data_IF_337628485235
#
_entry.id   IF_337628485235
#
_cell.length_a   1.000
_cell.length_b   1.000
_cell.length_c   1.000
_cell.angle_alpha   90.00
_cell.angle_beta   90.00
_cell.angle_gamma   90.00
#
_symmetry.space_group_name_H-M   'P 1'
#
loop_
_entity.id
_entity.type
_entity.pdbx_description
1 polymer ?
#
# COMPACT_ATOMS: atom_id res chain seq x y z
N UNK A 1 -6.77 18.29 46.51
CA UNK A 1 -6.20 17.95 45.17
C UNK A 1 -5.47 18.98 45.20
N UNK A 2 -3.71 18.96 45.27
CA UNK A 2 -2.70 20.11 45.36
C UNK A 2 -2.34 19.95 44.22
N UNK A 3 -2.19 20.93 43.09
CA UNK A 3 -1.99 21.51 42.30
C UNK A 3 -0.21 21.65 42.58
N UNK A 4 0.53 21.08 42.55
CA UNK A 4 2.42 21.80 42.86
C UNK A 4 1.99 22.42 41.34
N UNK A 5 2.25 23.49 41.06
CA UNK A 5 2.86 24.59 39.94
C UNK A 5 4.20 24.66 39.96
N UNK A 6 5.12 23.48 39.13
CA UNK A 6 6.14 23.68 38.87
C UNK A 6 6.70 24.31 38.03
N UNK A 7 7.21 25.57 38.42
CA UNK A 7 7.58 26.68 37.32
C UNK A 7 9.21 25.65 36.41
N UNK A 8 9.37 25.63 35.44
CA UNK A 8 10.19 25.40 34.13
C UNK A 8 10.86 26.70 34.36
N UNK A 9 12.55 26.20 35.18
CA UNK A 9 13.68 26.86 35.08
C UNK A 9 14.34 26.44 34.16
N UNK A 10 15.29 27.09 33.40
CA UNK A 10 16.34 26.62 32.32
C UNK A 10 17.34 25.68 33.03
N UNK A 11 17.49 25.44 34.27
CA UNK A 11 18.19 24.41 34.49
C UNK A 11 17.29 23.02 35.54
N UNK A 12 15.99 23.35 35.95
CA UNK A 12 15.84 22.08 35.32
C UNK A 12 14.94 21.67 34.49
N UNK A 13 14.43 21.76 33.14
CA UNK A 13 14.38 22.06 32.15
C UNK A 13 15.14 20.54 31.33
N UNK A 14 16.32 20.72 31.30
CA UNK A 14 17.19 19.04 31.01
C UNK A 14 16.69 17.92 31.66
N UNK A 15 16.77 18.24 32.94
CA UNK A 15 16.15 17.47 34.01
C UNK A 15 14.65 16.66 33.70
N UNK A 16 13.54 17.79 33.48
CA UNK A 16 11.95 17.30 33.35
C UNK A 16 11.76 16.76 31.98
N UNK A 17 13.13 17.13 30.69
CA UNK A 17 12.85 16.58 29.88
C UNK A 17 13.63 14.79 29.35
N UNK A 18 14.71 14.76 30.72
CA UNK A 18 15.33 13.46 30.35
C UNK A 18 14.48 12.70 31.52
N UNK A 19 13.30 12.85 32.32
CA UNK A 19 12.41 12.33 32.64
C UNK A 19 11.39 11.82 32.00
N UNK A 20 10.70 12.82 31.56
CA UNK A 20 9.57 12.73 30.79
C UNK A 20 10.01 11.82 29.34
N UNK A 21 11.50 11.66 28.76
CA UNK A 21 11.53 10.88 28.03
C UNK A 21 11.82 9.46 28.29
N UNK A 22 12.28 8.87 29.37
CA UNK A 22 12.55 8.19 30.55
C UNK A 22 11.14 7.42 30.72
N UNK A 23 9.98 8.26 30.96
CA UNK A 23 8.56 8.01 31.10
C UNK A 23 8.17 7.54 29.57
N UNK A 24 8.34 8.32 28.91
CA UNK A 24 7.47 7.92 27.08
C UNK A 24 8.39 6.78 26.97
N UNK A 25 9.58 6.49 26.88
CA UNK A 25 10.05 5.30 26.65
C UNK A 25 9.85 3.97 27.20
N UNK A 26 9.11 4.20 28.43
CA UNK A 26 9.10 2.97 29.42
C UNK A 26 7.56 2.92 29.08
N UNK A 27 6.60 4.00 28.71
CA UNK A 27 5.38 3.92 28.37
C UNK A 27 5.64 2.95 27.17
N UNK A 28 5.90 3.25 26.06
CA UNK A 28 6.20 2.50 24.65
C UNK A 28 6.74 1.51 24.87
N UNK A 29 8.36 1.17 25.67
CA UNK A 29 8.08 -0.59 26.11
C UNK A 29 7.30 -1.21 26.29
N UNK A 30 6.13 -0.89 27.17
CA UNK A 30 4.66 -1.37 28.21
C UNK A 30 4.36 -1.27 26.99
N UNK A 31 3.50 -0.42 26.14
CA UNK A 31 2.89 -0.41 24.99
C UNK A 31 2.98 -1.42 23.63
N UNK A 32 4.91 -1.46 23.38
CA UNK A 32 5.46 -2.01 22.61
C UNK A 32 5.55 -4.00 22.78
N UNK A 33 5.35 -4.13 24.04
CA UNK A 33 5.87 -5.57 24.74
C UNK A 33 3.72 -5.54 24.85
N UNK A 34 3.15 -5.41 25.62
CA UNK A 34 1.65 -5.39 24.87
C UNK A 34 1.09 -5.67 23.34
N UNK A 35 1.65 -5.05 22.72
CA UNK A 35 1.82 -4.63 21.15
C UNK A 35 2.92 -5.45 20.81
N UNK A 36 3.51 -6.24 21.53
CA UNK A 36 4.61 -6.65 21.48
C UNK A 36 4.89 -7.88 20.55
N UNK A 37 4.02 -8.82 20.52
CA UNK A 37 3.61 -10.02 19.51
C UNK A 37 3.36 -9.49 18.10
N UNK A 38 2.67 -7.90 18.10
CA UNK A 38 2.82 -7.80 16.51
C UNK A 38 3.98 -7.06 15.95
N UNK A 39 4.65 -5.74 17.12
CA UNK A 39 6.64 -6.04 16.75
C UNK A 39 7.23 -6.54 16.41
N UNK A 40 6.97 -7.85 16.99
CA UNK A 40 8.47 -8.63 16.60
C UNK A 40 7.85 -9.71 15.24
N UNK A 41 6.52 -9.17 14.49
CA UNK A 41 6.55 -9.50 13.19
C UNK A 41 6.83 -8.47 12.02
N UNK A 42 6.93 -7.20 12.68
CA UNK A 42 7.50 -6.57 11.71
C UNK A 42 8.80 -6.76 11.28
N UNK A 43 9.43 -7.09 9.70
CA UNK A 43 10.84 -6.72 9.16
C UNK A 43 12.03 -5.57 9.49
N UNK A 44 12.75 -6.04 9.68
CA UNK A 44 14.05 -5.03 10.28
C UNK A 44 13.89 -3.59 9.82
N UNK A 45 13.32 -3.08 7.91
CA UNK A 45 13.16 -2.27 7.60
C UNK A 45 11.57 -1.40 8.15
N UNK A 46 10.81 -2.00 8.03
CA UNK A 46 9.75 -1.62 9.27
C UNK A 46 10.13 -1.36 10.46
N UNK A 47 10.67 -1.58 11.17
CA UNK A 47 11.15 -1.47 12.59
C UNK A 47 11.76 -0.25 12.65
N UNK A 48 12.48 0.15 11.68
CA UNK A 48 13.69 1.32 11.41
C UNK A 48 12.53 2.35 11.27
N UNK A 49 11.89 2.35 10.32
CA UNK A 49 10.43 3.16 10.10
C UNK A 49 9.80 3.55 11.20
N UNK A 50 9.28 2.53 11.99
CA UNK A 50 8.90 3.01 12.95
C UNK A 50 9.26 3.97 14.13
N UNK A 51 10.83 3.58 14.31
CA UNK A 51 11.74 3.97 15.60
C UNK A 51 11.49 5.38 15.02
N UNK A 52 12.24 5.47 13.04
CA UNK A 52 12.47 6.76 13.29
C UNK A 52 11.05 7.67 13.04
N UNK A 53 9.79 7.05 13.13
CA UNK A 53 8.64 7.26 12.70
C UNK A 53 8.37 8.02 14.30
N UNK A 54 8.30 7.31 15.11
CA UNK A 54 8.50 7.46 16.83
C UNK A 54 9.58 8.48 17.34
N UNK A 55 10.42 8.52 16.82
CA UNK A 55 11.40 9.83 17.16
C UNK A 55 11.27 11.16 16.26
N UNK A 56 10.38 10.59 15.26
CA UNK A 56 10.43 12.57 14.39
C UNK A 56 8.84 12.80 15.37
N UNK A 57 7.96 12.09 15.60
CA UNK A 57 7.15 12.60 16.42
C UNK A 57 7.17 13.04 17.67
N UNK A 58 8.40 12.44 18.64
CA UNK A 58 9.12 12.82 19.66
C UNK A 58 9.85 14.30 19.65
N UNK A 59 10.39 14.78 18.80
CA UNK A 59 11.22 15.36 18.55
C UNK A 59 10.36 17.22 18.27
N UNK A 60 9.03 16.42 17.48
CA UNK A 60 8.20 17.26 17.04
C UNK A 60 6.71 18.15 18.11
N UNK A 61 7.46 17.58 19.72
CA UNK A 61 6.71 18.02 20.63
C UNK A 61 6.80 18.91 21.21
N UNK A 62 8.24 20.30 20.90
CA UNK A 62 8.80 21.85 21.57
C UNK A 62 7.31 22.21 20.97
N UNK A 63 7.38 23.66 21.52
CA UNK A 63 6.51 24.68 20.58
C UNK A 63 7.23 25.02 19.38
N UNK A 64 6.76 25.43 18.36
CA UNK A 64 6.96 25.65 17.52
C UNK A 64 7.23 26.90 17.57
N UNK A 65 8.99 27.59 16.66
CA UNK A 65 9.05 29.10 16.80
C UNK A 65 8.01 29.63 15.80
N UNK A 66 7.74 30.81 16.04
CA UNK A 66 6.89 32.03 15.11
C UNK A 66 7.37 31.66 13.84
N UNK A 67 6.31 31.57 12.37
CA UNK A 67 7.46 31.59 11.55
C UNK A 67 7.63 32.96 11.04
N UNK A 68 8.84 33.41 11.23
CA UNK A 68 9.02 34.81 10.42
C UNK A 68 7.94 34.89 8.92
N UNK A 69 7.66 36.28 8.66
CA UNK A 69 6.69 36.17 7.36
C UNK A 69 7.44 36.03 6.29
N UNK A 70 7.00 34.78 5.72
CA UNK A 70 7.33 34.05 4.19
C UNK A 70 7.85 35.87 3.32
N UNK A 71 8.69 35.36 3.00
CA UNK A 71 9.32 36.21 1.79
C UNK A 71 8.26 35.81 0.52
N UNK A 72 7.03 37.02 -0.31
CA UNK A 72 6.20 36.35 -0.90
C UNK A 72 6.39 35.10 -2.06
N UNK A 73 5.97 34.85 -2.48
CA UNK A 73 6.16 33.61 -3.12
C UNK A 73 6.48 33.67 -4.71
N UNK A 74 8.21 33.66 -5.18
CA UNK A 74 8.41 34.15 -6.83
C UNK A 74 6.99 32.97 -7.54
N UNK A 75 6.77 33.01 -8.64
CA UNK A 75 5.81 32.48 -9.45
C UNK A 75 6.75 31.36 -10.13
N UNK A 76 6.05 30.13 -9.48
CA UNK A 76 6.92 28.76 -9.82
C UNK A 76 7.17 29.07 -11.42
N UNK A 77 7.98 28.34 -11.90
CA UNK A 77 8.46 28.59 -13.22
C UNK A 77 7.37 26.98 -13.68
N UNK A 78 6.61 27.57 -15.44
CA UNK A 78 5.73 26.62 -15.68
C UNK A 78 6.50 25.04 -15.92
N UNK A 79 5.93 24.39 -15.34
CA UNK A 79 6.24 23.24 -15.60
C UNK A 79 6.87 22.54 -16.43
N UNK A 80 8.00 22.39 -17.10
CA UNK A 80 8.46 22.15 -18.28
C UNK A 80 7.61 20.57 -18.18
N UNK A 81 7.10 19.77 -19.41
CA UNK A 81 7.46 18.33 -19.47
C UNK A 81 7.92 17.46 -18.90
N UNK A 82 7.92 16.47 -17.82
CA UNK A 82 9.47 15.90 -17.21
C UNK A 82 9.43 15.19 -18.31
N UNK A 83 10.71 14.58 -18.35
CA UNK A 83 11.09 13.47 -19.85
C UNK A 83 9.96 12.33 -19.06
N UNK A 84 9.58 11.50 -20.44
CA UNK A 84 8.89 10.44 -20.31
C UNK A 84 10.00 9.36 -19.34
N UNK A 85 9.47 9.17 -17.94
CA UNK A 85 10.20 8.38 -17.12
C UNK A 85 9.66 7.33 -17.47
N UNK A 86 11.09 6.12 -17.95
CA UNK A 86 10.74 4.84 -18.53
C UNK A 86 10.09 4.61 -16.63
N UNK A 87 8.78 3.66 -17.36
CA UNK A 87 7.72 3.30 -16.45
C UNK A 87 8.30 1.93 -15.39
N UNK A 88 8.52 1.83 -14.13
CA UNK A 88 9.28 -0.44 -13.83
C UNK A 88 8.26 -0.87 -14.19
N UNK A 89 7.38 -0.72 -15.12
CA UNK A 89 6.65 -1.85 -15.48
C UNK A 89 7.46 -2.81 -16.66
N UNK A 90 6.92 -4.19 -16.83
CA UNK A 90 8.18 -4.82 -17.67
C UNK A 90 7.61 -4.46 -18.86
N UNK A 91 8.16 -4.37 -20.02
CA UNK A 91 7.57 -3.91 -21.48
C UNK A 91 6.65 -4.65 -22.09
N UNK A 92 6.81 -6.37 -21.24
CA UNK A 92 6.05 -7.55 -21.50
C UNK A 92 4.36 -7.16 -21.18
N UNK A 93 4.45 -6.43 -20.22
CA UNK A 93 3.01 -6.63 -19.35
C UNK A 93 2.36 -5.32 -19.99
N UNK A 94 2.84 -4.20 -20.63
CA UNK A 94 2.62 -2.74 -20.80
C UNK A 94 1.21 -3.43 -21.91
N UNK A 95 1.17 -4.61 -23.19
CA UNK A 95 0.47 -4.56 -24.19
C UNK A 95 -0.64 -5.61 -23.00
N UNK A 96 -0.15 -6.17 -22.00
CA UNK A 96 -1.52 -6.68 -21.59
C UNK A 96 -2.60 -6.03 -20.75
N UNK A 97 -1.72 -4.81 -20.32
CA UNK A 97 -2.73 -3.75 -19.48
C UNK A 97 -3.28 -3.41 -20.17
N UNK A 98 -2.63 -2.17 -21.78
CA UNK A 98 -3.75 -1.80 -22.61
C UNK A 98 -4.92 -2.65 -22.79
N UNK A 99 -4.96 -3.81 -23.11
CA UNK A 99 -5.94 -4.47 -23.42
C UNK A 99 -6.84 -4.47 -22.34
N UNK A 100 -6.56 -4.13 -21.01
CA UNK A 100 -7.41 -3.74 -19.95
C UNK A 100 -7.86 -2.86 -19.80
N UNK A 101 -7.37 -1.46 -20.83
CA UNK A 101 -8.16 -0.45 -20.81
C UNK A 101 -7.31 0.91 -19.71
N UNK A 102 -5.81 0.31 -19.68
CA UNK A 102 -4.88 1.27 -18.72
C UNK A 102 -3.65 0.99 -19.49
N UNK A 103 -3.79 2.46 -19.45
CA UNK A 103 -2.24 3.25 -20.15
C UNK A 103 -1.07 2.57 -19.08
N UNK A 104 -0.14 2.41 -19.75
CA UNK A 104 1.26 2.26 -18.75
C UNK A 104 1.78 3.30 -17.74
N UNK A 105 1.15 4.65 -17.95
CA UNK A 105 1.10 5.73 -17.16
C UNK A 105 -0.24 5.29 -15.97
N UNK A 106 -1.12 5.16 -16.14
CA UNK A 106 -2.22 4.35 -15.43
C UNK A 106 -1.82 3.51 -14.74
N UNK A 107 -1.53 2.60 -14.92
CA UNK A 107 -1.13 1.78 -14.02
C UNK A 107 0.26 1.89 -13.11
N UNK A 108 0.83 2.57 -13.61
CA UNK A 108 2.24 3.47 -12.64
C UNK A 108 1.52 4.12 -11.34
N UNK A 109 0.70 5.38 -11.90
CA UNK A 109 0.27 6.22 -10.97
C UNK A 109 -0.84 5.01 -10.03
N UNK A 110 -1.55 4.62 -10.34
CA UNK A 110 -2.07 3.38 -9.74
C UNK A 110 -1.56 2.64 -8.95
N UNK A 111 -0.41 2.03 -9.18
CA UNK A 111 0.72 1.56 -8.18
C UNK A 111 1.18 2.59 -7.38
N UNK A 112 1.20 3.70 -7.20
CA UNK A 112 2.29 4.49 -6.29
C UNK A 112 1.21 4.87 -5.69
N UNK A 113 -0.16 5.40 -5.62
CA UNK A 113 -1.59 4.79 -5.06
C UNK A 113 -1.23 4.06 -4.20
N UNK A 114 -1.72 2.64 -4.64
CA UNK A 114 -1.70 1.59 -3.53
C UNK A 114 -0.40 1.46 -2.87
N UNK A 115 0.49 1.66 -3.46
CA UNK A 115 2.21 1.48 -2.44
C UNK A 115 1.99 2.48 -0.95
N UNK A 116 1.22 3.49 -1.12
CA UNK A 116 1.24 4.73 -0.33
C UNK A 116 0.61 4.21 0.71
N UNK A 117 -0.58 3.28 1.10
CA UNK A 117 -0.88 2.55 2.28
C UNK A 117 0.11 1.52 2.61
N UNK A 118 0.22 0.99 1.66
CA UNK A 118 0.98 -0.71 1.94
C UNK A 118 2.55 -0.58 2.61
N UNK A 119 3.16 0.52 1.87
CA UNK A 119 4.61 1.06 2.16
C UNK A 119 4.66 2.52 2.90
N UNK A 120 4.10 3.31 2.97
CA UNK A 120 4.56 4.83 3.15
C UNK A 120 4.95 5.45 2.25
N UNK A 121 5.59 5.11 1.07
CA UNK A 121 6.00 5.58 -0.22
C UNK A 121 5.46 5.64 -1.27
N UNK A 122 5.90 6.02 -2.70
CA UNK A 122 5.22 6.05 -4.25
C UNK A 122 6.01 5.33 -4.59
N UNK A 123 7.19 4.73 -4.87
CA UNK A 123 8.12 3.80 -5.15
C UNK A 123 7.83 2.37 -5.18
N UNK A 124 6.73 1.89 -5.68
CA UNK A 124 6.19 0.64 -5.72
C UNK A 124 7.04 -0.58 -6.23
N UNK A 125 7.80 0.22 -7.28
CA UNK A 125 8.65 -0.64 -8.04
C UNK A 125 9.99 -1.56 -7.05
N UNK A 126 10.33 -0.28 -5.68
CA UNK A 126 11.46 -1.20 -4.74
C UNK A 126 10.65 -2.26 -4.23
N UNK A 127 9.95 -2.69 -4.13
CA UNK A 127 8.74 -4.12 -3.45
C UNK A 127 8.88 -5.40 -4.27
N UNK A 128 9.88 -5.51 -5.32
CA UNK A 128 10.16 -6.63 -6.61
C UNK A 128 11.08 -7.61 -5.39
N UNK A 129 11.92 -7.26 -4.95
CA UNK A 129 12.64 -7.97 -3.83
C UNK A 129 12.21 -8.66 -2.43
N UNK A 130 11.19 -7.83 -2.38
CA UNK A 130 10.28 -8.17 -0.41
C UNK A 130 10.14 -9.39 -0.46
N UNK A 131 11.05 -9.84 0.55
CA UNK A 131 10.74 -10.97 1.33
C UNK A 131 10.24 -11.42 2.91
N UNK A 132 9.19 -11.96 3.47
CA UNK A 132 9.01 -11.44 4.67
C UNK A 132 8.53 -12.79 5.02
N UNK A 133 8.74 -13.37 6.38
CA UNK A 133 7.80 -14.28 7.30
C UNK A 133 6.69 -13.63 8.38
N UNK A 134 5.68 -13.04 8.02
CA UNK A 134 5.12 -11.76 9.17
C UNK A 134 4.27 -12.72 10.30
N UNK A 135 4.67 -14.42 10.28
CA UNK A 135 3.66 -14.72 11.62
C UNK A 135 2.16 -15.22 11.37
N UNK A 136 1.70 -14.26 9.95
CA UNK A 136 -0.02 -14.65 9.93
C UNK A 136 -0.50 -15.59 9.72
N UNK A 137 0.17 -16.89 9.46
CA UNK A 137 -0.41 -17.99 8.74
C UNK A 137 -0.40 -18.48 7.20
N UNK A 138 0.91 -17.64 6.91
CA UNK A 138 0.63 -17.84 5.04
C UNK A 138 2.00 -17.77 5.21
N UNK A 139 3.19 -18.40 5.63
CA UNK A 139 4.48 -18.56 5.09
C UNK A 139 5.04 -17.69 4.91
N UNK A 140 5.69 -17.70 4.01
CA UNK A 140 6.51 -16.44 2.92
C UNK A 140 5.89 -15.10 2.38
N UNK A 141 5.76 -14.21 2.16
CA UNK A 141 4.75 -13.11 1.94
C UNK A 141 6.00 -12.43 0.95
N UNK A 142 5.95 -12.32 -0.29
CA UNK A 142 6.75 -11.79 -1.34
C UNK A 142 6.39 -10.85 -2.19
N UNK A 143 7.32 -9.64 -2.67
CA UNK A 143 6.94 -9.22 -3.99
C UNK A 143 5.61 -8.20 -3.69
N UNK A 144 5.34 -7.63 -4.81
CA UNK A 144 4.55 -6.18 -5.19
C UNK A 144 3.31 -6.52 -4.28
N UNK A 145 2.23 -7.23 -4.58
CA UNK A 145 1.09 -7.71 -4.39
C UNK A 145 1.40 -8.35 -3.01
N UNK A 146 2.45 -9.18 -2.83
CA UNK A 146 2.63 -9.80 -1.37
C UNK A 146 2.54 -11.03 -1.39
N UNK A 147 2.62 -12.23 -2.26
CA UNK A 147 2.17 -13.61 -2.60
C UNK A 147 3.03 -14.01 -1.59
N UNK A 148 2.14 -15.13 -1.63
CA UNK A 148 2.34 -16.21 -0.32
C UNK A 148 2.87 -17.49 -0.16
N UNK A 149 3.19 -18.21 0.09
CA UNK A 149 3.68 -19.41 -0.13
C UNK A 149 3.27 -20.72 0.77
N UNK A 150 2.25 -19.79 1.38
CA UNK A 150 1.01 -20.68 1.75
C UNK A 150 0.18 -20.52 1.48
N UNK A 151 -0.61 -19.86 0.71
CA UNK A 151 -1.68 -19.48 0.05
C UNK A 151 -2.25 -20.04 -1.43
N UNK A 152 -0.91 -20.32 -2.11
CA UNK A 152 -0.59 -21.33 -3.62
C UNK A 152 -0.23 -20.23 -4.64
N UNK A 153 -0.47 -19.06 -4.17
CA UNK A 153 -0.11 -17.87 -5.33
C UNK A 153 1.09 -17.63 -5.78
N UNK A 154 2.57 -17.56 -4.73
CA UNK A 154 3.59 -17.37 -5.21
C UNK A 154 4.36 -18.81 -5.83
N UNK A 155 3.44 -20.00 -5.67
CA UNK A 155 3.42 -21.04 -7.08
C UNK A 155 3.20 -20.79 -8.14
N UNK A 156 2.04 -20.03 -8.66
CA UNK A 156 1.76 -19.78 -9.35
C UNK A 156 2.73 -18.82 -10.06
N UNK A 157 3.24 -17.93 -9.39
CA UNK A 157 4.36 -17.06 -9.94
C UNK A 157 5.69 -17.45 -10.47
N UNK A 158 6.81 -19.14 -9.59
CA UNK A 158 6.85 -19.47 -9.85
C UNK A 158 7.41 -20.65 -11.08
N UNK A 159 5.74 -20.66 -11.33
CA UNK A 159 5.40 -21.65 -12.67
C UNK A 159 5.35 -20.72 -13.88
N UNK A 160 5.16 -19.77 -13.62
CA UNK A 160 5.40 -18.61 -14.71
C UNK A 160 6.63 -18.42 -15.04
N UNK A 161 7.13 -18.07 -14.32
CA UNK A 161 9.05 -18.16 -14.12
C UNK A 161 9.43 -19.32 -14.82
N UNK A 162 9.29 -20.33 -14.35
CA UNK A 162 9.59 -21.31 -14.65
C UNK A 162 9.42 -21.72 -16.52
N UNK A 163 8.51 -21.16 -17.17
CA UNK A 163 7.86 -21.31 -18.48
C UNK A 163 9.05 -19.62 -18.93
N UNK A 164 9.05 -18.93 -18.61
CA UNK A 164 9.79 -17.52 -18.82
C UNK A 164 11.58 -18.66 -18.82
N UNK A 165 11.73 -18.79 -18.21
CA UNK A 165 13.45 -19.46 -17.83
C UNK A 165 13.38 -20.65 -17.04
N UNK A 166 13.10 -21.67 -17.43
CA UNK A 166 13.18 -22.94 -16.42
C UNK A 166 14.64 -23.03 -16.00
N UNK A 167 15.33 -22.63 -16.07
CA UNK A 167 17.30 -22.39 -15.55
C UNK A 167 16.97 -21.53 -13.85
N UNK A 168 16.22 -20.85 -14.40
CA UNK A 168 15.93 -19.69 -13.12
C UNK A 168 16.30 -19.91 -11.46
N UNK A 169 16.84 -19.72 -11.00
CA UNK A 169 17.20 -19.81 -9.36
C UNK A 169 16.28 -20.13 -8.81
N UNK A 170 15.07 -19.83 -8.49
CA UNK A 170 13.79 -19.38 -8.06
C UNK A 170 13.22 -21.26 -8.28
N UNK A 171 12.99 -21.63 -9.16
CA UNK A 171 12.25 -22.81 -10.05
C UNK A 171 12.61 -23.94 -9.02
N UNK A 172 13.80 -24.03 -8.43
CA UNK A 172 13.99 -25.21 -7.63
C UNK A 172 12.99 -24.97 -6.56
N UNK A 173 12.19 -24.32 -5.83
CA UNK A 173 11.46 -24.52 -4.95
C UNK A 173 10.14 -24.73 -4.88
N UNK A 174 9.57 -24.60 -6.75
CA UNK A 174 8.28 -25.09 -6.77
C UNK A 174 7.87 -26.56 -6.16
N UNK A 175 8.67 -27.66 -6.15
CA UNK A 175 8.44 -29.04 -5.89
C UNK A 175 8.26 -29.29 -4.03
N UNK A 176 9.14 -27.83 -3.27
CA UNK A 176 8.57 -27.74 -2.07
C UNK A 176 7.65 -27.46 -1.73
N UNK A 177 7.17 -25.84 -2.43
CA UNK A 177 6.17 -24.97 -2.33
C UNK A 177 4.60 -25.75 -2.72
N UNK A 178 5.00 -26.56 -3.59
CA UNK A 178 3.17 -27.25 -3.99
C UNK A 178 3.17 -28.18 -2.44
N UNK A 179 4.03 -28.67 -1.60
CA UNK A 179 3.82 -29.37 -0.83
C UNK A 179 3.82 -29.34 0.36
N UNK A 180 4.08 -27.53 0.55
CA UNK A 180 3.69 -27.03 1.78
C UNK A 180 2.45 -26.42 1.78
N UNK A 181 2.13 -25.42 3.26
CA UNK A 181 0.85 -24.91 2.91
C UNK A 181 1.15 -24.17 4.44
N UNK A 182 0.17 -23.02 4.35
CA UNK A 182 0.35 -21.79 5.56
C UNK A 182 1.24 -21.55 6.22
N UNK A 183 1.66 -21.90 7.11
CA UNK A 183 3.12 -21.58 8.03
C UNK A 183 4.39 -22.44 7.41
N UNK A 184 3.94 -23.90 6.88
CA UNK A 184 5.24 -24.58 6.46
C UNK A 184 6.14 -23.70 5.63
N UNK A 185 7.00 -24.22 5.75
CA UNK A 185 8.23 -23.62 5.09
C UNK A 185 9.38 -24.45 5.07
N UNK A 186 9.35 -25.66 5.11
CA UNK A 186 10.21 -26.73 4.87
C UNK A 186 10.83 -27.08 3.42
N UNK A 187 11.95 -26.53 3.16
CA UNK A 187 12.30 -26.86 1.69
C UNK A 187 12.82 -25.12 0.98
N UNK A 188 12.08 -24.34 1.71
CA UNK A 188 11.89 -23.15 1.52
C UNK A 188 13.26 -21.75 2.16
N UNK A 189 14.03 -22.54 3.08
CA UNK A 189 14.78 -21.75 4.10
C UNK A 189 15.41 -20.92 3.53
N UNK A 190 15.82 -20.71 2.05
CA UNK A 190 16.77 -19.63 1.88
C UNK A 190 15.88 -18.87 0.98
N UNK A 191 14.95 -19.08 0.94
CA UNK A 191 13.89 -18.26 -0.43
C UNK A 191 13.89 -16.72 -0.61
N UNK A 192 13.80 -16.15 0.61
CA UNK A 192 13.66 -14.92 1.02
C UNK A 192 14.80 -14.57 0.63
N UNK A 193 15.77 -14.83 1.15
CA UNK A 193 17.03 -14.41 0.69
C UNK A 193 17.51 -14.69 -0.78
N UNK A 194 17.02 -15.59 -1.24
CA UNK A 194 17.00 -15.59 -3.08
C UNK A 194 16.31 -14.52 -3.98
N UNK A 195 14.90 -14.21 -2.83
CA UNK A 195 14.23 -13.21 -3.44
C UNK A 195 14.80 -11.71 -3.38
N UNK A 196 15.54 -11.40 -2.24
CA UNK A 196 15.68 -10.39 -2.05
C UNK A 196 17.02 -9.86 -2.80
N UNK A 197 17.20 -10.41 -3.57
CA UNK A 197 18.58 -10.17 -4.47
C UNK A 197 18.12 -10.21 -6.08
N UNK A 198 16.71 -9.80 -6.19
CA UNK A 198 16.44 -10.26 -7.28
C UNK A 198 15.18 -8.82 -8.17
N UNK A 199 15.42 -7.73 -7.89
CA UNK A 199 14.97 -6.18 -7.40
C UNK A 199 15.21 -6.10 -8.86
N UNK A 200 15.98 -6.23 -9.47
CA UNK A 200 16.54 -5.99 -10.74
C UNK A 200 16.03 -6.95 -11.80
N UNK A 201 15.88 -8.36 -11.85
CA UNK A 201 15.76 -9.68 -12.20
C UNK A 201 14.55 -9.44 -13.35
N UNK A 202 14.60 -9.23 -14.83
CA UNK A 202 13.24 -9.28 -15.50
C UNK A 202 12.48 -10.12 -15.84
N UNK A 203 12.92 -11.58 -15.47
CA UNK A 203 12.43 -12.36 -15.30
C UNK A 203 11.40 -12.43 -14.76
N UNK A 204 11.66 -12.28 -13.29
CA UNK A 204 11.27 -12.18 -11.78
C UNK A 204 10.23 -11.30 -12.27
N UNK A 205 11.08 -10.14 -12.57
CA UNK A 205 9.25 -8.76 -12.34
C UNK A 205 8.46 -9.15 -13.57
N UNK A 206 8.87 -9.52 -14.65
CA UNK A 206 7.87 -10.05 -15.65
C UNK A 206 7.02 -11.17 -15.12
N UNK A 207 7.13 -12.23 -14.42
CA UNK A 207 6.49 -13.53 -13.99
C UNK A 207 5.66 -13.15 -13.02
N UNK A 208 6.22 -11.93 -11.82
CA UNK A 208 5.37 -11.45 -10.58
C UNK A 208 4.12 -10.53 -11.75
N UNK A 209 4.58 -9.55 -12.76
CA UNK A 209 3.10 -9.20 -13.22
C UNK A 209 2.23 -9.79 -13.96
N UNK A 210 3.05 -11.21 -14.72
CA UNK A 210 1.76 -11.99 -14.98
C UNK A 210 0.98 -12.25 -14.33
N UNK A 211 1.13 -12.80 -13.19
CA UNK A 211 0.18 -13.73 -12.04
C UNK A 211 -0.10 -11.93 -11.03
N UNK A 212 -0.05 -10.91 -11.22
CA UNK A 212 -0.37 -9.93 -10.76
C UNK A 212 -1.66 -9.11 -11.69
N UNK A 213 -1.26 -9.58 -12.81
CA UNK A 213 -2.60 -9.08 -13.93
C UNK A 213 -3.64 -10.26 -13.78
N UNK A 214 -3.40 -11.41 -14.18
CA UNK A 214 -4.22 -12.52 -13.66
C UNK A 214 -5.12 -12.81 -12.38
N UNK A 215 -4.62 -12.15 -11.35
CA UNK A 215 -5.21 -12.36 -10.38
C UNK A 215 -6.20 -11.54 -9.90
N UNK A 216 -5.66 -10.21 -10.17
CA UNK A 216 -6.24 -8.48 -9.70
C UNK A 216 -6.41 -7.56 -10.94
N UNK A 217 -5.95 -7.70 -11.49
CA UNK A 217 -6.06 -6.45 -12.39
C UNK A 217 -7.44 -6.96 -13.41
N UNK A 218 -7.45 -8.16 -13.70
CA UNK A 218 -8.51 -8.84 -14.96
C UNK A 218 -9.79 -8.89 -14.04
N UNK A 219 -9.29 -8.97 -12.74
CA UNK A 219 -10.78 -9.12 -11.77
C UNK A 219 -11.20 -8.01 -12.09
N UNK A 220 -10.78 -7.02 -11.63
CA UNK A 220 -11.00 -5.44 -11.38
C UNK A 220 -11.85 -4.93 -12.65
N UNK A 221 -11.20 -5.07 -13.83
CA UNK A 221 -11.83 -5.16 -15.17
C UNK A 221 -12.80 -5.47 -15.05
N UNK A 222 -13.40 -7.25 -15.17
CA UNK A 222 -14.38 -7.94 -15.19
C UNK A 222 -15.90 -6.83 -14.16
N UNK A 223 -15.15 -6.92 -12.89
CA UNK A 223 -15.77 -6.25 -12.00
C UNK A 223 -16.40 -4.79 -12.44
N UNK A 224 -15.42 -4.11 -12.66
CA UNK A 224 -15.73 -2.78 -13.80
C UNK A 224 -17.00 -2.78 -14.86
N UNK A 225 -16.67 -3.37 -15.35
CA UNK A 225 -17.67 -4.16 -16.63
C UNK A 225 -18.51 -4.90 -16.52
N UNK A 226 -19.23 -5.65 -15.44
CA UNK A 226 -19.98 -6.29 -14.99
C UNK A 226 -21.14 -5.30 -14.48
N UNK A 227 -20.69 -4.19 -13.26
CA UNK A 227 -21.58 -3.44 -13.00
C UNK A 227 -22.02 -2.39 -13.65
N UNK A 228 -21.53 -2.60 -15.48
CA UNK A 228 -21.53 -2.23 -16.43
C UNK A 228 -22.94 -2.58 -17.24
N UNK A 229 -23.12 -3.60 -17.44
CA UNK A 229 -24.47 -4.79 -17.16
C UNK A 229 -25.87 -3.79 -17.05
N UNK A 230 -25.73 -3.08 -16.48
CA UNK A 230 -26.93 -2.34 -15.87
C UNK A 230 -26.87 -1.37 -17.26
N UNK A 231 -27.94 -0.72 -17.98
CA UNK A 231 -28.29 0.10 -18.97
C UNK A 231 -27.57 1.59 -18.54
N UNK A 232 -26.32 2.47 -18.77
CA UNK A 232 -25.73 3.26 -18.36
C UNK A 232 -24.36 3.96 -17.51
N UNK A 233 -23.92 2.49 -16.70
CA UNK A 233 -23.42 2.80 -15.34
C UNK A 233 -22.25 2.02 -15.88
N UNK A 234 -20.77 2.92 -15.71
CA UNK A 234 -20.06 2.29 -16.42
C UNK A 234 -18.76 2.79 -14.95
N UNK A 235 -18.03 2.22 -14.85
CA UNK A 235 -16.60 2.69 -14.35
C UNK A 235 -15.27 2.87 -14.90
N UNK A 236 -15.86 3.78 -15.49
CA UNK A 236 -14.87 4.29 -17.13
C UNK A 236 -13.39 4.82 -16.51
N UNK A 237 -13.42 5.47 -15.76
CA UNK A 237 -12.00 6.51 -15.60
C UNK A 237 -10.88 5.51 -15.03
N UNK A 238 -9.88 5.63 -14.96
CA UNK A 238 -8.71 5.22 -14.71
C UNK A 238 -8.25 4.93 -13.59
N UNK A 239 -8.84 5.98 -12.45
CA UNK A 239 -9.39 6.47 -11.12
C UNK A 239 -10.49 5.27 -10.31
N UNK A 240 -11.56 4.98 -11.09
CA UNK A 240 -12.66 4.54 -10.57
C UNK A 240 -12.24 3.06 -10.96
N UNK A 241 -11.41 2.77 -11.82
CA UNK A 241 -11.06 1.13 -12.44
C UNK A 241 -10.37 1.11 -11.54
N UNK A 242 -8.76 1.86 -11.21
CA UNK A 242 -7.83 1.42 -10.34
C UNK A 242 -7.90 1.39 -8.98
N UNK A 243 -8.97 2.09 -8.17
CA UNK A 243 -9.74 1.72 -7.30
C UNK A 243 -9.85 0.91 -7.12
N UNK A 244 -10.81 -0.25 -7.86
CA UNK A 244 -11.41 -1.45 -8.06
C UNK A 244 -9.97 -2.56 -7.75
N UNK A 245 -8.43 -2.15 -8.74
CA UNK A 245 -7.52 -2.94 -8.42
C UNK A 245 -6.81 -2.57 -7.03
N UNK A 246 -6.89 -1.65 -6.48
CA UNK A 246 -6.57 -1.21 -5.03
C UNK A 246 -7.54 -2.08 -4.14
N UNK A 247 -8.87 -2.65 -3.96
CA UNK A 247 -9.97 -2.98 -3.69
C UNK A 247 -9.55 -4.40 -3.80
N UNK A 248 -9.58 -4.84 -5.13
CA UNK A 248 -9.18 -6.44 -5.09
C UNK A 248 -8.02 -6.58 -4.06
N UNK A 249 -6.69 -6.07 -4.75
CA UNK A 249 -5.55 -6.36 -3.70
C UNK A 249 -5.65 -6.36 -2.40
N UNK A 250 -6.54 -5.97 -1.29
CA UNK A 250 -6.13 -5.48 -0.28
C UNK A 250 -7.77 -6.64 0.69
N UNK A 251 -8.64 -7.29 -0.37
CA UNK A 251 -9.57 -8.01 -0.28
C UNK A 251 -10.02 -9.01 -0.24
N UNK A 252 -9.08 -9.14 -1.36
CA UNK A 252 -9.42 -10.71 -2.87
C UNK A 252 -9.84 -10.44 -3.69
N UNK A 253 -9.76 -10.87 -4.73
CA UNK A 253 -10.18 -10.86 -5.88
C UNK A 253 -11.46 -11.74 -6.38
N UNK A 254 -12.65 -11.47 -5.46
CA UNK A 254 -13.49 -12.34 -5.97
C UNK A 254 -15.10 -12.18 -5.50
N UNK A 255 -16.24 -12.07 -5.67
CA UNK A 255 -17.45 -11.11 -5.51
C UNK A 255 -17.61 -11.98 -4.02
N UNK A 256 -17.49 -12.50 -3.01
CA UNK A 256 -17.37 -12.80 -1.46
C UNK A 256 -17.08 -11.80 -1.63
N UNK A 257 -15.56 -11.73 -1.30
CA UNK A 257 -14.95 -10.81 -0.89
C UNK A 257 -15.45 -9.10 -0.64
N UNK A 258 -15.63 -8.73 -2.04
CA UNK A 258 -16.90 -7.39 -2.50
C UNK A 258 -17.72 -7.45 -1.62
N UNK A 259 -18.96 -8.04 -1.59
CA UNK A 259 -19.69 -8.72 -0.85
C UNK A 259 -20.11 -7.71 0.31
N UNK A 260 -19.53 -7.73 1.48
CA UNK A 260 -19.90 -6.63 2.43
C UNK A 260 -19.83 -5.76 2.16
N UNK A 261 -18.64 -4.63 1.36
CA UNK A 261 -18.84 -3.39 0.73
C UNK A 261 -19.91 -3.09 0.48
N UNK A 262 -20.20 -4.15 -0.58
CA UNK A 262 -21.49 -3.53 -1.34
C UNK A 262 -22.62 -3.79 -0.95
N UNK A 263 -22.60 -4.75 0.04
CA UNK A 263 -23.99 -4.47 1.18
C UNK A 263 -24.33 -3.01 2.07
N UNK A 264 -23.07 -2.81 2.38
CA UNK A 264 -22.91 -1.28 3.18
C UNK A 264 -23.18 -0.66 2.07
N UNK A 265 -23.07 -0.67 1.21
CA UNK A 265 -23.58 0.53 0.56
C UNK A 265 -25.16 1.14 -0.05
N UNK A 266 -25.48 2.21 0.53
CA UNK A 266 -26.87 3.14 0.36
C UNK A 266 -27.27 2.66 -1.17
N UNK A 267 -26.83 2.77 -1.97
CA UNK A 267 -27.68 2.40 -3.03
C UNK A 267 -26.58 1.89 -4.32
N UNK A 268 -26.28 0.71 -3.69
CA UNK A 268 -25.97 -0.15 -4.84
C UNK A 268 -26.09 -0.24 -6.38
N UNK A 269 -27.41 0.11 -6.69
CA UNK A 269 -28.08 -0.12 -7.94
C UNK A 269 -27.69 1.54 -8.78
N UNK A 270 -27.01 2.89 -8.22
CA UNK A 270 -26.74 3.90 -8.58
C UNK A 270 -26.25 3.60 -9.96
N UNK A 271 -26.44 4.25 -11.01
CA UNK A 271 -26.43 4.34 -12.16
C UNK A 271 -25.34 5.71 -12.76
N UNK A 272 -25.61 6.59 -11.74
CA UNK A 272 -23.87 7.82 -12.11
C UNK A 272 -23.11 7.19 -11.41
N UNK A 273 -21.64 6.89 -12.57
CA UNK A 273 -20.44 6.87 -11.85
C UNK A 273 -20.05 7.36 -10.87
N UNK A 274 -20.03 8.54 -10.29
CA UNK A 274 -19.48 9.65 -9.27
C UNK A 274 -20.37 9.16 -8.33
N UNK A 275 -21.66 9.06 -7.65
CA UNK A 275 -22.27 8.84 -6.87
C UNK A 275 -21.96 7.11 -6.73
N UNK A 276 -22.45 6.61 -6.78
CA UNK A 276 -21.52 4.93 -6.87
C UNK A 276 -20.23 4.62 -6.38
N UNK A 277 -19.36 5.29 -7.04
CA UNK A 277 -17.71 5.23 -6.60
C UNK A 277 -17.95 5.69 -5.38
N UNK A 278 -18.70 7.45 -5.10
CA UNK A 278 -18.09 7.74 -3.42
C UNK A 278 -18.63 6.92 -2.52
N UNK A 279 -20.00 6.42 -2.87
CA UNK A 279 -20.83 5.58 -2.11
C UNK A 279 -19.53 3.92 -1.53
N UNK A 280 -19.38 3.50 -2.73
CA UNK A 280 -18.65 2.57 -2.65
C UNK A 280 -17.32 2.38 -1.55
N UNK A 281 -16.52 3.68 -2.04
CA UNK A 281 -15.63 3.89 -1.11
C UNK A 281 -15.63 4.41 -0.15
N UNK A 282 -16.73 5.13 0.33
CA UNK A 282 -17.67 5.20 2.21
C UNK A 282 -17.76 4.05 2.66
N UNK A 283 -18.38 3.07 2.09
CA UNK A 283 -18.85 1.58 2.46
C UNK A 283 -17.50 0.91 2.95
N UNK A 284 -16.60 0.67 1.60
CA UNK A 284 -15.00 0.35 2.00
C UNK A 284 -14.54 0.48 3.38
N UNK A 285 -14.59 2.05 3.37
CA UNK A 285 -13.82 2.26 4.50
C UNK A 285 -14.67 2.41 5.56
N UNK A 286 -15.89 2.31 5.91
CA UNK A 286 -16.93 2.11 6.90
C UNK A 286 -16.27 0.35 7.61
N UNK A 287 -16.51 -0.38 6.23
CA UNK A 287 -15.98 -1.81 6.69
C UNK A 287 -14.72 -2.01 6.90
N UNK A 288 -13.58 -1.17 6.82
CA UNK A 288 -12.03 -1.31 7.42
C UNK A 288 -12.51 -0.52 7.99
N UNK A 289 -13.14 0.11 9.01
CA UNK A 289 -13.29 0.86 10.04
C UNK A 289 -13.20 -0.44 11.00
N UNK A 290 -14.15 -1.28 10.81
CA UNK A 290 -15.30 -1.79 11.45
C UNK A 290 -14.46 -3.21 11.89
N UNK A 291 -14.04 -4.18 10.56
CA UNK A 291 -13.10 -5.31 10.66
C UNK A 291 -12.34 -5.39 11.66
N UNK A 292 -11.64 -4.63 12.24
CA UNK A 292 -10.79 -4.53 12.97
C UNK A 292 -10.78 -4.57 14.89
N UNK A 293 -11.59 -3.77 15.15
CA UNK A 293 -12.13 -3.01 16.21
C UNK A 293 -11.32 -1.98 16.57
N UNK A 294 -10.20 -1.84 15.95
CA UNK A 294 -9.16 -0.46 16.31
C UNK A 294 -9.72 0.36 15.19
N UNK A 295 -9.19 1.87 15.79
CA UNK A 295 -9.31 3.18 14.94
C UNK A 295 -8.33 2.83 13.50
N UNK A 296 -8.92 2.58 12.67
CA UNK A 296 -8.36 2.50 11.18
C UNK A 296 -8.53 3.83 10.31
N UNK A 297 -7.87 4.72 11.41
CA UNK A 297 -7.69 5.54 10.65
C UNK A 297 -6.92 5.77 9.42
N UNK A 298 -5.79 4.94 9.82
CA UNK A 298 -4.82 4.56 8.19
C UNK A 298 -4.93 3.97 7.43
N UNK A 299 -6.08 3.48 7.71
CA UNK A 299 -6.67 2.35 6.51
C UNK A 299 -7.92 2.94 5.78
N UNK A 300 -8.63 3.46 6.98
CA UNK A 300 -9.75 4.45 6.30
C UNK A 300 -8.96 5.58 4.98
N UNK A 301 -8.08 5.98 5.47
CA UNK A 301 -7.01 7.26 4.30
C UNK A 301 -7.16 6.46 3.33
N UNK A 302 -6.68 5.19 3.01
CA UNK A 302 -6.51 5.14 1.88
C UNK A 302 -7.77 5.01 0.61
N UNK A 303 -8.94 4.68 1.61
CA UNK A 303 -10.21 5.33 0.60
C UNK A 303 -10.19 6.27 0.26
N UNK A 304 -9.85 7.17 1.58
CA UNK A 304 -9.88 9.10 1.19
C UNK A 304 -8.94 9.58 0.84
N UNK A 305 -8.10 8.86 0.35
CA UNK A 305 -7.02 9.47 -1.02
C UNK A 305 -7.37 9.46 -2.13
N UNK A 306 -8.49 7.74 -2.53
CA UNK A 306 -8.85 8.40 -3.88
C UNK A 306 -10.23 8.91 -4.00
N UNK A 307 -11.11 9.33 -2.85
CA UNK A 307 -12.11 9.79 -2.81
C UNK A 307 -11.35 11.40 -2.87
N UNK A 308 -10.87 11.93 -2.56
CA UNK A 308 -9.90 13.48 -2.54
C UNK A 308 -10.27 13.38 -4.44
N UNK A 309 -9.52 12.56 -4.68
CA UNK A 309 -8.42 12.99 -5.99
C UNK A 309 -9.80 12.71 -7.28
N UNK A 310 -10.83 12.06 -6.89
CA UNK A 310 -11.93 12.61 -7.56
C UNK A 310 -12.74 13.47 -6.99
N UNK A 311 -12.97 13.77 -6.30
CA UNK A 311 -13.26 15.45 -5.93
C UNK A 311 -12.73 16.40 -6.29
N UNK A 312 -11.40 16.19 -6.60
CA UNK A 312 -10.69 17.16 -7.20
C UNK A 312 -10.47 17.01 -8.62
N UNK A 313 -11.43 16.54 -9.51
CA UNK A 313 -11.91 15.86 -11.04
C UNK A 313 -10.76 15.18 -11.46
N UNK A 314 -9.35 14.91 -10.94
CA UNK A 314 -8.34 14.01 -11.32
C UNK A 314 -8.67 12.78 -11.72
N UNK A 315 -9.78 12.49 -12.30
CA UNK A 315 -10.47 11.11 -12.77
C UNK A 315 -9.23 10.34 -14.14
N UNK A 316 -8.49 10.65 -14.36
CA UNK A 316 -7.37 10.49 -15.55
C UNK A 316 -6.48 10.18 -14.80
N UNK A 317 -6.13 10.71 -13.52
CA UNK A 317 -4.81 10.40 -12.97
C UNK A 317 -3.95 11.35 -13.44
N UNK A 318 -3.69 12.01 -13.40
CA UNK A 318 -2.69 13.44 -14.60
C UNK A 318 -2.02 13.66 -12.97
N UNK A 319 -0.33 13.51 -13.58
CA UNK A 319 0.77 13.97 -12.70
C UNK A 319 0.92 15.34 -13.13
N UNK A 320 1.30 15.74 -12.00
CA UNK A 320 2.04 15.59 -10.31
C UNK A 320 0.43 15.50 -9.61
N UNK A 321 0.51 14.48 -9.05
CA UNK A 321 -0.46 14.04 -7.65
C UNK A 321 0.22 14.30 -6.73
N UNK A 322 -0.22 15.31 -6.24
CA UNK A 322 -0.35 15.80 -4.49
C UNK A 322 -1.19 14.73 -3.44
N UNK A 323 -0.41 13.64 -3.08
CA UNK A 323 -1.24 12.79 -1.97
C UNK A 323 -0.97 13.41 -0.19
N UNK A 324 -1.96 14.20 -0.14
CA UNK A 324 -2.22 15.09 1.27
C UNK A 324 -2.47 13.73 1.80
N UNK A 325 -2.38 14.09 3.29
CA UNK A 325 -3.23 12.96 4.26
C UNK A 325 -2.75 11.53 4.62
N UNK A 326 -2.48 10.94 5.63
CA UNK A 326 -2.54 9.64 5.79
C UNK A 326 -1.37 9.71 6.90
N UNK A 327 -0.86 8.86 7.35
CA UNK A 327 0.23 8.37 8.32
C UNK A 327 1.45 8.53 7.03
N UNK A 328 1.42 7.85 6.07
CA UNK A 328 2.73 8.53 4.99
C UNK A 328 2.96 9.83 4.84
N UNK A 329 2.30 11.06 5.99
CA UNK A 329 2.74 11.86 5.43
C UNK A 329 2.57 12.72 3.63
N UNK A 330 2.72 13.72 3.51
CA UNK A 330 2.59 14.40 2.30
C UNK A 330 3.34 13.64 1.37
N UNK A 331 2.99 13.26 0.12
CA UNK A 331 3.89 12.63 -1.14
C UNK A 331 3.54 13.46 -2.39
N UNK A 332 4.09 13.17 -3.57
CA UNK A 332 3.88 13.44 -4.77
C UNK A 332 4.29 12.56 -5.73
N UNK A 333 3.70 12.32 -6.57
CA UNK A 333 3.56 11.25 -7.26
C UNK A 333 3.92 12.16 -9.05
N UNK A 334 5.43 11.77 -9.44
CA UNK A 334 5.62 12.60 -10.26
C UNK A 334 5.84 12.15 -12.05
#
# INVERSE_FOLDING_TARGET
MFAISMSITPENKQSIIADYVKRMLALAETELNAVGKRYKGLGPNRRIQFKTALGNALLKGGPEPTPDPDPEPTPDPEPTPGPTGTTHIPAKNVPQLAALGFSETDADTILSLISLPENSNTEWWENYNYAERLGDGRGWTVSLYGACSGTGDLVMVLKDLQKINPKHKLVKYIPAMEKTRGEDVRGLENLGRDIESLGDDKEWQEAVWDIYIELYWNFARDFSDKLVKRPGAKLTSPLTRGFMVDTALNHGSNLESFGPILRGMKNKNEMDEAKWFLDFCESRRKFLRGKNGYDTSGTGDRCTLWMNLFKEGNTNLVRPITCYRGYWGTKVIR
#
